data_IF_698034843632
#
_entry.id   IF_698034843632
#
_cell.length_a   1.000
_cell.length_b   1.000
_cell.length_c   1.000
_cell.angle_alpha   90.00
_cell.angle_beta   90.00
_cell.angle_gamma   90.00
#
_symmetry.space_group_name_H-M   'P 1'
#
loop_
_entity.id
_entity.type
_entity.pdbx_description
1 polymer ?
#
# COMPACT_ATOMS: atom_id res chain seq x y z
N UNK A 1 6.86 9.71 12.78
CA UNK A 1 5.95 8.86 11.97
C UNK A 1 5.27 9.89 10.97
N UNK A 2 6.38 9.20 9.61
CA UNK A 2 6.15 9.95 8.33
C UNK A 2 4.67 8.38 7.99
N UNK A 3 3.45 9.24 7.57
CA UNK A 3 2.52 8.60 6.42
C UNK A 3 2.98 9.05 4.94
N UNK A 4 3.03 8.27 4.61
CA UNK A 4 3.25 8.45 3.03
C UNK A 4 2.44 7.36 2.27
N UNK A 5 1.94 8.27 1.00
CA UNK A 5 0.94 7.12 0.01
C UNK A 5 1.69 6.80 -0.81
N UNK A 6 1.79 5.93 -1.29
CA UNK A 6 2.15 5.03 -2.62
C UNK A 6 0.77 4.96 -3.53
N UNK A 7 0.97 5.35 -4.75
CA UNK A 7 0.08 5.20 -5.86
C UNK A 7 0.13 4.20 -6.59
N UNK A 8 0.14 2.75 -6.55
CA UNK A 8 0.16 1.81 -7.52
C UNK A 8 -0.89 1.70 -8.92
N UNK A 9 -0.31 1.55 -9.80
CA UNK A 9 -0.65 0.96 -11.11
C UNK A 9 -1.12 -0.59 -11.42
N UNK A 10 -1.96 -1.57 -10.99
CA UNK A 10 -2.04 -2.58 -11.37
C UNK A 10 -2.67 -2.54 -13.32
N UNK A 11 -2.50 -3.59 -13.83
CA UNK A 11 -2.88 -3.63 -15.27
C UNK A 11 -3.95 -5.16 -14.95
N UNK A 12 -4.84 -5.10 -15.37
CA UNK A 12 -5.73 -6.45 -15.21
C UNK A 12 -6.13 -6.78 -14.53
N UNK A 13 -7.08 -8.17 -14.39
CA UNK A 13 -8.44 -7.96 -13.78
C UNK A 13 -7.57 -8.24 -11.92
N UNK A 14 -8.10 -7.66 -10.81
CA UNK A 14 -7.33 -6.97 -9.75
C UNK A 14 -8.25 -6.70 -8.50
N UNK A 15 -8.25 -7.47 -7.58
CA UNK A 15 -8.83 -7.30 -6.48
C UNK A 15 -8.10 -6.63 -5.23
N UNK A 16 -8.35 -5.56 -4.85
CA UNK A 16 -8.09 -4.79 -4.01
C UNK A 16 -7.76 -5.48 -2.18
N UNK A 17 -8.21 -6.52 -2.26
CA UNK A 17 -8.23 -7.50 -0.86
C UNK A 17 -6.87 -8.12 -1.18
N UNK A 18 -6.89 -9.13 -2.29
CA UNK A 18 -5.58 -9.83 -2.32
C UNK A 18 -4.63 -9.17 -2.78
N UNK A 19 -4.40 -7.96 -3.29
CA UNK A 19 -3.22 -6.80 -3.53
C UNK A 19 -3.34 -6.34 -1.61
N UNK A 20 -4.03 -5.92 -0.81
CA UNK A 20 -3.54 -5.27 0.51
C UNK A 20 -2.98 -6.94 0.97
N UNK A 21 -3.70 -7.90 0.95
CA UNK A 21 -2.34 -9.07 1.23
C UNK A 21 -1.77 -9.33 1.08
N UNK A 22 -0.71 -9.10 -0.34
CA UNK A 22 0.55 -9.12 -1.12
C UNK A 22 1.13 -7.89 -0.32
N UNK A 23 0.92 -6.79 -0.03
CA UNK A 23 1.58 -5.90 0.11
C UNK A 23 1.71 -5.70 1.73
N UNK A 24 0.71 -6.43 2.66
CA UNK A 24 0.95 -6.75 4.03
C UNK A 24 2.04 -7.74 4.46
N UNK A 25 1.90 -9.18 3.30
CA UNK A 25 3.31 -10.01 3.32
C UNK A 25 4.37 -9.58 2.96
N UNK A 26 4.55 -8.26 1.96
CA UNK A 26 5.58 -7.86 1.71
C UNK A 26 6.42 -7.11 2.46
N UNK A 27 5.92 -6.56 3.20
CA UNK A 27 5.97 -5.26 4.44
C UNK A 27 5.80 -6.06 5.92
N UNK A 28 6.00 -7.34 5.96
CA UNK A 28 5.32 -8.32 7.13
C UNK A 28 6.64 -8.11 8.36
N UNK A 29 7.98 -8.11 8.03
CA UNK A 29 8.89 -7.85 9.05
C UNK A 29 9.49 -6.28 8.97
N UNK A 30 8.94 -5.63 8.20
CA UNK A 30 8.87 -3.65 8.46
C UNK A 30 8.41 -3.30 9.72
N UNK A 31 8.67 -2.42 10.16
CA UNK A 31 7.50 -1.38 11.22
C UNK A 31 6.34 -0.22 10.37
N UNK A 32 5.68 -1.00 9.48
CA UNK A 32 4.96 -0.08 8.67
C UNK A 32 3.99 -0.58 8.96
N UNK A 33 2.33 0.37 9.11
CA UNK A 33 0.95 -0.19 8.71
C UNK A 33 0.81 0.14 7.12
N UNK A 34 0.20 -1.11 6.72
CA UNK A 34 -0.70 -1.19 4.96
C UNK A 34 -1.02 -0.77 5.05
N UNK A 35 -2.28 0.19 4.34
CA UNK A 35 -3.74 0.46 3.64
C UNK A 35 -4.38 0.37 2.84
N UNK A 36 -4.92 0.05 1.85
CA UNK A 36 -5.18 0.34 1.00
C UNK A 36 -6.66 1.01 0.78
N UNK A 37 -6.58 2.14 0.75
CA UNK A 37 -8.07 3.58 0.71
C UNK A 37 -8.97 3.49 0.00
N UNK A 38 -8.40 3.32 -1.48
CA UNK A 38 -9.13 2.88 -2.68
C UNK A 38 -8.60 3.07 -3.70
N UNK A 39 -9.16 3.22 -4.83
CA UNK A 39 -8.32 3.94 -6.39
C UNK A 39 -8.86 5.40 -6.69
N UNK A 40 -7.89 6.11 -7.29
CA UNK A 40 -8.12 7.04 -7.70
C UNK A 40 -8.81 7.27 -9.05
N UNK A 41 -9.49 8.84 -9.66
CA UNK A 41 -10.18 8.61 -11.04
C UNK A 41 -9.34 7.63 -11.53
N UNK A 42 -8.51 7.39 -11.81
CA UNK A 42 -7.70 6.82 -13.08
C UNK A 42 -7.04 5.17 -13.15
N UNK A 43 -7.86 4.71 -12.00
CA UNK A 43 -7.80 3.18 -11.66
C UNK A 43 -6.61 3.29 -10.68
N UNK A 44 -5.43 4.31 -10.62
CA UNK A 44 -4.46 3.79 -9.61
C UNK A 44 -5.30 3.92 -8.34
N UNK A 45 -4.30 2.32 -7.52
CA UNK A 45 -4.65 1.83 -6.12
C UNK A 45 -3.81 2.89 -5.58
N UNK A 46 -4.35 3.61 -4.42
CA UNK A 46 -3.90 4.20 -3.55
C UNK A 46 -3.86 3.42 -2.14
N UNK A 47 -2.28 3.35 -1.26
CA UNK A 47 -1.76 3.12 -0.52
C UNK A 47 -1.45 3.82 0.32
N UNK A 48 -1.76 3.70 1.67
CA UNK A 48 -1.13 4.61 2.71
C UNK A 48 -0.40 3.68 4.12
N UNK A 49 0.53 4.15 3.87
CA UNK A 49 1.92 3.25 4.00
C UNK A 49 2.44 4.74 5.66
N UNK A 50 2.48 3.65 6.89
CA UNK A 50 2.34 4.26 8.19
C UNK A 50 3.39 3.85 8.86
N UNK A 51 4.94 4.44 9.07
CA UNK A 51 5.72 3.48 9.91
C UNK A 51 7.06 3.75 9.46
N UNK A 52 7.99 3.75 10.72
CA UNK A 52 9.69 3.86 10.57
C UNK A 52 10.49 2.99 10.68
N UNK A 53 10.95 2.77 9.41
CA UNK A 53 11.58 1.16 9.47
C UNK A 53 12.92 1.42 9.49
N UNK A 54 13.14 2.66 8.74
CA UNK A 54 14.72 2.85 8.27
C UNK A 54 14.69 4.35 9.56
N UNK A 55 15.21 4.80 9.90
CA UNK A 55 15.91 6.04 10.39
C UNK A 55 16.64 6.96 9.33
N UNK A 56 15.45 7.63 8.72
CA UNK A 56 16.37 8.48 8.09
C UNK A 56 17.10 9.68 8.29
#
# INVERSE_FOLDING_TARGET
MATITLLDKAYGSFSQQLYQARLASLCKDLKVKVEVVGRTDRDWIQVDLTGDDQKV
#
